data_IF_826138751958
#
_entry.id   IF_826138751958
#
_cell.length_a   1.000
_cell.length_b   1.000
_cell.length_c   1.000
_cell.angle_alpha   90.00
_cell.angle_beta   90.00
_cell.angle_gamma   90.00
#
_symmetry.space_group_name_H-M   'P 1'
#
loop_
_entity.id
_entity.type
_entity.pdbx_description
1 polymer ?
#
# COMPACT_ATOMS: atom_id res chain seq x y z
N UNK A 1 1.37 -20.01 -4.33
CA UNK A 1 0.89 -18.94 -2.86
C UNK A 1 1.25 -17.63 -3.63
N UNK A 2 -0.45 -17.04 -4.07
CA UNK A 2 -1.15 -15.68 -4.27
C UNK A 2 -0.91 -14.98 -3.17
N UNK A 3 0.08 -13.39 -2.85
CA UNK A 3 0.12 -12.83 -1.95
C UNK A 3 -1.12 -12.26 -2.16
N UNK A 4 -2.06 -12.06 -0.68
CA UNK A 4 -3.09 -11.63 -0.49
C UNK A 4 -3.01 -9.86 -0.44
N UNK A 5 -3.28 -9.42 -1.55
CA UNK A 5 -3.47 -8.20 -1.92
C UNK A 5 -4.39 -7.60 -0.81
N UNK A 6 -4.12 -7.17 -0.08
CA UNK A 6 -4.90 -6.20 1.42
C UNK A 6 -5.78 -5.84 0.63
N UNK A 7 -6.97 -5.67 -0.06
CA UNK A 7 -7.88 -5.31 -0.40
C UNK A 7 -8.01 -3.91 0.50
N UNK A 8 -7.67 -2.50 -0.05
CA UNK A 8 -8.38 -0.93 1.02
C UNK A 8 -9.93 -1.37 0.88
N UNK A 9 -9.78 -0.83 2.44
CA UNK A 9 -11.03 -0.56 2.75
C UNK A 9 -11.43 0.85 2.99
N UNK A 10 -12.29 1.44 3.29
CA UNK A 10 -12.95 2.85 3.58
C UNK A 10 -12.44 2.48 5.26
N UNK A 11 -11.95 3.98 5.93
CA UNK A 11 -11.31 4.27 6.77
C UNK A 11 -12.50 4.53 7.38
N UNK A 12 -13.53 5.14 7.14
CA UNK A 12 -15.41 5.62 7.43
C UNK A 12 -16.10 4.62 7.48
N UNK A 13 -16.47 3.30 6.56
CA UNK A 13 -17.69 2.87 6.73
C UNK A 13 -16.97 1.60 6.16
N UNK A 14 -15.80 1.01 6.89
CA UNK A 14 -15.04 -0.28 6.95
C UNK A 14 -15.61 -0.92 5.11
N UNK A 15 -16.58 -0.35 4.45
CA UNK A 15 -16.98 -0.90 2.93
C UNK A 15 -15.17 -1.23 2.19
N UNK A 16 -15.48 -2.68 1.13
CA UNK A 16 -14.99 -2.53 0.63
C UNK A 16 -14.86 -2.24 -1.11
N UNK A 17 -16.41 -1.21 -1.28
CA UNK A 17 -16.25 -0.71 -2.47
C UNK A 17 -15.94 0.68 -2.62
N UNK A 18 -14.54 0.32 -2.87
CA UNK A 18 -13.91 1.59 -2.96
C UNK A 18 -13.11 1.32 -4.95
N UNK A 19 -12.49 2.83 -4.96
CA UNK A 19 -11.96 2.67 -6.34
C UNK A 19 -10.88 3.81 -6.03
N UNK A 20 -9.78 3.25 -6.85
CA UNK A 20 -8.70 4.31 -6.68
C UNK A 20 -8.75 5.82 -8.10
N UNK A 21 -8.63 6.83 -7.33
CA UNK A 21 -8.97 7.90 -8.06
C UNK A 21 -7.84 8.77 -8.35
N UNK A 22 -6.50 8.26 -7.84
CA UNK A 22 -5.29 8.81 -7.79
C UNK A 22 -4.47 8.15 -7.56
N UNK A 23 -3.01 7.95 -7.91
CA UNK A 23 -1.96 7.28 -7.65
C UNK A 23 -0.92 7.84 -6.78
N UNK A 24 -1.22 9.03 -6.65
CA UNK A 24 -0.42 10.12 -5.89
C UNK A 24 -1.85 10.97 -5.43
N UNK A 25 -1.35 10.94 -3.51
CA UNK A 25 -2.89 12.51 -3.22
C UNK A 25 -1.65 13.12 -2.74
N UNK A 26 -1.96 14.02 -1.53
CA UNK A 26 -0.79 15.13 -1.45
C UNK A 26 0.54 15.16 -1.17
N UNK A 27 0.49 13.45 -0.71
CA UNK A 27 2.41 13.04 -0.52
C UNK A 27 2.36 11.83 -1.31
N UNK A 28 3.96 11.47 -1.81
CA UNK A 28 4.02 10.82 -2.88
C UNK A 28 3.75 9.15 -2.47
N UNK A 29 4.09 9.02 -1.42
CA UNK A 29 3.41 7.77 -0.53
C UNK A 29 2.08 7.37 -0.48
N UNK A 30 0.98 7.95 -0.83
CA UNK A 30 -0.05 8.19 -0.35
C UNK A 30 -1.04 7.50 -1.95
N UNK A 31 -1.66 6.54 -1.88
CA UNK A 31 -3.18 7.00 -3.03
C UNK A 31 -4.11 7.41 -2.13
N UNK A 32 -5.38 7.78 -3.11
CA UNK A 32 -6.18 8.27 -3.06
C UNK A 32 -7.51 7.30 -3.49
N UNK A 33 -8.35 6.94 -2.36
CA UNK A 33 -9.54 6.01 -2.73
C UNK A 33 -10.61 7.04 -2.67
N UNK A 34 -11.71 6.63 -3.64
CA UNK A 34 -13.03 7.10 -2.97
C UNK A 34 -14.38 5.87 -3.13
N UNK A 35 -15.22 5.87 -2.20
CA UNK A 35 -15.93 5.03 -1.41
C UNK A 35 -17.35 5.11 -1.96
N UNK A 36 -17.51 4.33 -2.83
CA UNK A 36 -19.37 4.65 -3.46
C UNK A 36 -20.28 4.19 -2.56
N UNK A 37 -20.10 4.03 -0.98
CA UNK A 37 -20.92 3.54 0.03
C UNK A 37 -21.19 4.94 0.62
N UNK A 38 -20.01 5.04 1.18
CA UNK A 38 -20.02 6.40 2.42
C UNK A 38 -19.65 7.82 1.56
N UNK A 39 -19.45 8.03 0.37
CA UNK A 39 -19.36 8.89 -1.34
C UNK A 39 -18.31 9.70 -0.25
N UNK A 40 -17.16 8.93 0.32
CA UNK A 40 -16.00 10.11 1.18
C UNK A 40 -14.75 9.78 -0.15
N UNK A 41 -13.85 10.60 0.13
CA UNK A 41 -12.19 10.34 -0.13
C UNK A 41 -11.74 10.46 0.65
N UNK A 42 -10.82 9.17 0.81
CA UNK A 42 -9.62 8.99 2.07
C UNK A 42 -8.30 8.16 1.39
N UNK A 43 -7.26 8.54 2.20
CA UNK A 43 -5.99 7.99 1.23
C UNK A 43 -5.28 6.54 2.31
N UNK A 44 -4.80 6.23 1.32
CA UNK A 44 -3.87 5.17 2.18
C UNK A 44 -2.48 5.42 1.69
N UNK A 45 -1.80 5.24 3.00
CA UNK A 45 0.04 5.13 3.19
C UNK A 45 0.26 3.71 2.37
N UNK A 46 1.72 3.95 1.24
CA UNK A 46 1.87 2.62 1.00
C UNK A 46 2.93 3.08 2.13
N UNK A 47 2.46 1.67 3.31
CA UNK A 47 3.37 1.07 3.77
C UNK A 47 4.68 0.18 2.96
N UNK A 48 5.51 0.77 2.62
CA UNK A 48 6.91 -0.48 2.16
C UNK A 48 6.99 -1.59 3.51
N UNK A 49 6.26 -2.77 3.44
CA UNK A 49 6.24 -3.75 4.11
C UNK A 49 7.65 -4.81 3.61
N UNK A 50 8.44 -5.02 4.91
CA UNK A 50 9.48 -5.43 5.22
C UNK A 50 9.97 -6.96 4.03
N UNK A 51 9.03 -6.94 3.68
CA UNK A 51 8.66 -8.36 2.88
C UNK A 51 9.10 -7.50 1.49
N UNK A 52 9.48 -6.74 1.02
CA UNK A 52 9.94 -6.19 -0.39
C UNK A 52 11.55 -6.38 -0.50
N UNK A 53 12.15 -6.50 0.90
CA UNK A 53 13.82 -6.01 0.81
C UNK A 53 14.21 -7.37 1.05
N UNK A 54 13.91 -8.49 -0.10
CA UNK A 54 14.98 -9.64 -0.79
C UNK A 54 16.12 -9.11 -1.00
N UNK A 55 16.04 -8.11 -1.67
CA UNK A 55 17.78 -7.47 -2.29
C UNK A 55 18.41 -6.67 -1.75
N UNK A 56 17.96 -6.48 -0.22
CA UNK A 56 18.98 -5.54 0.72
C UNK A 56 19.40 -6.80 1.36
N UNK A 57 19.00 -7.93 1.77
CA UNK A 57 19.64 -9.09 2.54
C UNK A 57 20.64 -9.61 1.75
N UNK A 58 20.51 -9.88 0.37
CA UNK A 58 21.50 -10.18 -0.58
C UNK A 58 22.30 -9.41 -0.85
N UNK A 59 22.27 -8.11 -0.48
CA UNK A 59 23.61 -6.90 -0.26
C UNK A 59 24.25 -6.74 0.63
N UNK A 60 23.38 -7.42 1.77
CA UNK A 60 24.82 -7.81 2.98
C UNK A 60 25.14 -8.88 3.46
N UNK A 61 24.93 -9.87 2.51
CA UNK A 61 25.62 -11.06 2.51
C UNK A 61 26.55 -10.82 1.87
N UNK A 62 26.65 -10.19 0.32
CA UNK A 62 28.24 -9.69 -0.19
C UNK A 62 28.83 -8.93 0.52
N UNK A 63 28.41 -8.09 1.22
CA UNK A 63 29.05 -7.31 1.94
C UNK A 63 30.29 -7.79 3.58
N UNK A 64 29.11 -8.39 4.02
CA UNK A 64 30.15 -9.41 4.70
C UNK A 64 30.89 -10.73 4.98
N UNK A 65 31.20 -11.12 3.06
CA UNK A 65 31.68 -12.26 3.23
C UNK A 65 33.27 -11.35 2.71
N UNK A 66 33.54 -10.74 2.34
CA UNK A 66 34.69 -10.19 3.13
C UNK A 66 36.04 -10.08 4.18
#
# INVERSE_FOLDING_TARGET
>A
MCKRKERPHCSFCQSENVKVIAPFGTAQLVRQFYCHDCKSVFEYIRWRSEKQDKHIENARAIMNAK
#
